data_IF_348280962156
#
_entry.id   IF_348280962156
#
_cell.length_a   1.000
_cell.length_b   1.000
_cell.length_c   1.000
_cell.angle_alpha   90.00
_cell.angle_beta   90.00
_cell.angle_gamma   90.00
#
_symmetry.space_group_name_H-M   'P 1'
#
loop_
_entity.id
_entity.type
_entity.pdbx_description
1 polymer ?
#
# COMPACT_ATOMS: atom_id res chain seq x y z
N UNK A 1 23.26 56.83 10.74
CA UNK A 1 23.64 55.87 12.09
C UNK A 1 23.22 54.77 11.79
N UNK A 2 21.22 54.95 11.27
CA UNK A 2 20.50 53.96 10.75
C UNK A 2 20.95 52.53 10.78
N UNK A 3 22.22 52.48 9.36
CA UNK A 3 22.48 51.25 8.64
C UNK A 3 22.63 49.68 10.26
N UNK A 4 23.34 50.74 11.00
CA UNK A 4 23.89 49.78 12.25
C UNK A 4 22.38 48.90 12.99
N UNK A 5 21.54 50.16 13.44
CA UNK A 5 20.51 49.88 14.08
C UNK A 5 19.43 49.06 12.75
N UNK A 6 19.26 49.02 11.73
CA UNK A 6 18.40 48.46 10.75
C UNK A 6 19.44 46.79 10.80
N UNK A 7 20.82 46.88 10.95
CA UNK A 7 21.41 45.38 10.66
C UNK A 7 20.96 44.53 12.50
N UNK A 8 21.36 45.40 13.27
CA UNK A 8 20.88 45.17 14.68
C UNK A 8 19.53 44.43 14.82
N UNK A 9 18.13 45.25 14.56
CA UNK A 9 16.96 44.92 14.27
C UNK A 9 16.45 43.68 13.30
N UNK A 10 17.03 43.16 11.94
CA UNK A 10 16.71 42.23 11.66
C UNK A 10 17.61 41.17 12.02
N UNK A 11 18.69 41.08 12.64
CA UNK A 11 19.22 39.96 13.57
C UNK A 11 18.63 39.44 15.08
N UNK A 12 17.55 40.47 15.78
CA UNK A 12 16.94 40.15 16.45
C UNK A 12 15.66 39.16 15.95
N UNK A 13 14.93 40.11 14.94
CA UNK A 13 13.68 39.39 13.98
C UNK A 13 14.36 37.47 13.51
N UNK A 14 15.54 37.38 13.07
CA UNK A 14 16.10 36.18 12.72
C UNK A 14 16.47 35.20 13.55
N UNK A 15 17.17 35.86 14.95
CA UNK A 15 16.93 35.31 15.89
C UNK A 15 15.76 34.74 16.78
N UNK A 16 15.10 35.50 17.06
CA UNK A 16 13.19 35.14 17.66
C UNK A 16 12.70 34.35 16.23
N UNK A 17 12.77 34.62 15.14
CA UNK A 17 12.09 33.64 14.50
C UNK A 17 13.01 31.97 14.50
N UNK A 18 14.19 31.94 14.29
CA UNK A 18 14.70 30.65 14.75
C UNK A 18 14.70 30.19 16.56
N UNK A 19 14.30 31.02 17.00
CA UNK A 19 14.03 30.33 18.40
C UNK A 19 12.44 29.94 18.15
N UNK A 20 11.71 30.29 17.57
CA UNK A 20 9.99 30.10 17.61
C UNK A 20 10.29 28.46 16.78
N UNK A 21 11.16 28.35 15.73
CA UNK A 21 11.56 27.61 14.91
C UNK A 21 11.75 25.91 15.72
N UNK A 22 13.02 26.75 16.34
CA UNK A 22 13.97 25.13 17.37
C UNK A 22 12.41 24.69 18.33
N UNK A 23 12.18 25.91 18.84
CA UNK A 23 10.74 25.41 19.74
C UNK A 23 9.92 24.65 19.87
N UNK A 24 9.29 25.08 18.41
CA UNK A 24 8.37 24.05 17.51
C UNK A 24 8.75 22.71 16.90
N UNK A 25 9.88 22.84 16.30
CA UNK A 25 10.33 21.48 16.75
C UNK A 25 11.02 20.68 17.43
N UNK A 26 11.40 20.97 18.90
CA UNK A 26 11.75 20.47 20.07
C UNK A 26 9.99 20.19 20.02
N UNK A 27 9.04 20.59 20.70
CA UNK A 27 7.94 20.14 20.62
C UNK A 27 7.41 19.14 20.09
N UNK A 28 7.47 19.26 18.62
CA UNK A 28 6.45 18.58 17.79
C UNK A 28 7.71 16.89 17.61
N UNK A 29 9.18 17.03 17.61
CA UNK A 29 9.56 16.05 17.48
C UNK A 29 10.24 15.18 19.20
N UNK A 30 10.39 16.11 19.61
CA UNK A 30 10.80 15.49 21.52
C UNK A 30 9.86 15.00 22.18
N UNK A 31 8.94 16.42 22.41
CA UNK A 31 7.64 16.17 23.39
C UNK A 31 6.63 15.81 23.76
N UNK A 32 5.84 16.06 22.00
CA UNK A 32 5.07 15.36 22.10
C UNK A 32 4.54 13.49 21.55
N UNK A 33 5.87 13.11 21.21
CA UNK A 33 6.24 11.70 21.16
C UNK A 33 6.29 11.04 22.29
N UNK A 34 7.42 12.09 23.27
CA UNK A 34 7.17 11.04 24.82
C UNK A 34 6.18 11.60 25.65
N UNK A 35 5.13 12.54 25.19
CA UNK A 35 4.28 12.44 26.34
C UNK A 35 3.13 11.85 25.83
N UNK A 36 2.88 11.33 24.24
CA UNK A 36 2.29 10.46 24.29
C UNK A 36 2.83 8.52 24.04
N UNK A 37 3.87 8.39 24.45
CA UNK A 37 4.18 6.81 24.94
C UNK A 37 3.91 7.05 26.07
N UNK A 38 4.53 7.80 27.18
CA UNK A 38 4.00 7.84 28.69
C UNK A 38 2.40 7.71 28.72
N UNK A 39 1.61 8.36 28.08
CA UNK A 39 0.07 8.39 28.20
C UNK A 39 -0.22 6.81 28.12
N UNK A 40 0.44 6.13 27.09
CA UNK A 40 -0.13 5.12 26.50
C UNK A 40 0.19 3.72 27.38
N UNK A 41 1.53 4.33 27.74
CA UNK A 41 2.68 3.44 28.73
C UNK A 41 1.44 3.13 30.30
N UNK A 42 1.20 4.29 30.75
CA UNK A 42 0.29 4.19 31.81
C UNK A 42 -0.78 3.68 31.71
N UNK A 43 -1.57 3.64 30.64
CA UNK A 43 -2.56 2.34 30.53
C UNK A 43 -2.16 0.76 30.15
N UNK A 44 -0.90 0.09 30.15
CA UNK A 44 -0.63 -0.85 29.95
C UNK A 44 -0.18 -0.99 28.26
N UNK A 45 -0.49 -0.26 27.46
CA UNK A 45 -0.16 0.03 25.75
C UNK A 45 1.20 -0.17 25.99
N UNK A 46 1.96 -0.83 25.21
CA UNK A 46 3.00 -0.52 25.13
C UNK A 46 3.58 -0.77 23.35
N UNK A 47 5.05 -0.87 23.02
CA UNK A 47 5.02 -0.85 21.21
C UNK A 47 6.64 -0.48 21.43
N UNK A 48 7.56 -0.97 20.39
CA UNK A 48 8.66 -0.07 20.02
C UNK A 48 8.49 1.05 20.21
N UNK A 49 9.70 1.50 20.90
CA UNK A 49 10.24 2.94 21.52
C UNK A 49 10.57 3.98 20.11
N UNK A 50 10.00 5.12 20.62
CA UNK A 50 10.19 6.18 19.55
C UNK A 50 11.77 6.73 19.20
N UNK A 51 11.82 6.57 18.00
CA UNK A 51 13.03 6.98 16.87
C UNK A 51 13.10 8.53 16.87
N UNK A 52 14.15 8.95 17.23
CA UNK A 52 14.06 10.57 16.26
C UNK A 52 13.58 10.92 15.05
N UNK A 53 13.01 11.99 15.02
CA UNK A 53 12.57 11.94 12.95
C UNK A 53 11.89 10.49 12.32
N UNK A 54 12.82 9.45 12.69
CA UNK A 54 11.82 8.71 11.60
C UNK A 54 10.81 7.52 12.34
N UNK A 55 10.64 7.30 13.71
CA UNK A 55 10.14 6.29 14.05
C UNK A 55 10.28 4.73 13.97
N UNK A 56 9.60 4.04 14.13
CA UNK A 56 9.64 2.38 14.13
C UNK A 56 9.82 2.07 12.08
N UNK A 57 9.64 3.23 11.20
CA UNK A 57 9.78 2.98 9.43
C UNK A 57 10.58 2.09 9.13
N UNK A 58 12.06 2.34 9.77
CA UNK A 58 13.04 1.82 9.55
C UNK A 58 13.13 0.27 9.96
N UNK A 59 12.72 -0.13 11.26
CA UNK A 59 12.15 -1.75 11.56
C UNK A 59 11.30 -2.19 10.68
N UNK A 60 9.91 -1.79 10.06
CA UNK A 60 9.10 -2.33 9.72
C UNK A 60 9.66 -2.38 8.00
N UNK A 61 9.89 -1.35 7.52
CA UNK A 61 10.91 -2.29 6.23
C UNK A 61 11.54 -3.13 6.06
N UNK A 62 12.67 -3.11 7.15
CA UNK A 62 13.52 -4.75 7.43
C UNK A 62 12.71 -5.67 7.84
N UNK A 63 11.65 -5.60 9.13
CA UNK A 63 10.83 -6.99 9.09
C UNK A 63 10.09 -7.13 7.36
N UNK A 64 9.86 -6.36 6.83
CA UNK A 64 8.76 -6.48 5.34
C UNK A 64 9.92 -7.08 4.29
N UNK A 65 11.55 -6.21 4.44
CA UNK A 65 12.50 -6.85 3.76
C UNK A 65 12.68 -8.56 3.99
N UNK A 66 13.20 -8.61 5.02
CA UNK A 66 13.41 -9.78 5.72
C UNK A 66 12.62 -10.95 5.63
N UNK A 67 11.11 -10.70 5.67
CA UNK A 67 9.99 -11.81 5.31
C UNK A 67 10.11 -11.96 3.89
N UNK A 68 10.25 -10.66 3.09
CA UNK A 68 10.35 -11.29 1.47
C UNK A 68 11.64 -11.53 0.73
N UNK A 69 12.52 -11.87 1.35
CA UNK A 69 13.79 -12.48 0.62
C UNK A 69 13.96 -13.60 1.26
N UNK A 70 13.09 -14.44 2.03
CA UNK A 70 13.23 -15.95 2.38
C UNK A 70 11.96 -16.76 1.15
N UNK A 71 11.78 -18.29 0.97
CA UNK A 71 10.86 -18.53 0.20
C UNK A 71 9.88 -18.44 0.56
N UNK A 72 8.55 -18.22 -0.07
CA UNK A 72 7.53 -18.60 0.62
C UNK A 72 7.54 -20.36 0.94
N UNK A 73 6.98 -20.42 2.48
CA UNK A 73 6.20 -21.28 2.87
C UNK A 73 5.09 -21.79 1.96
N UNK A 74 4.70 -23.17 1.87
CA UNK A 74 3.45 -23.56 1.20
C UNK A 74 2.54 -23.96 1.86
N UNK A 75 2.12 -22.95 2.96
CA UNK A 75 1.18 -22.90 3.97
C UNK A 75 0.49 -21.75 4.26
N UNK A 76 -1.08 -21.93 4.70
CA UNK A 76 -2.13 -20.93 4.90
C UNK A 76 -1.54 -19.73 5.68
N UNK A 77 -0.92 -20.28 6.44
CA UNK A 77 -0.18 -19.11 7.32
C UNK A 77 0.39 -18.10 6.83
N UNK A 78 -0.28 -17.19 6.20
CA UNK A 78 0.81 -15.98 5.51
C UNK A 78 1.04 -14.82 5.73
N UNK A 79 0.74 -14.69 7.09
CA UNK A 79 0.37 -13.60 7.90
C UNK A 79 1.76 -13.33 8.23
N UNK A 80 2.95 -13.82 8.62
CA UNK A 80 4.58 -13.76 8.88
C UNK A 80 5.03 -12.73 7.37
N UNK A 81 4.19 -13.48 6.63
CA UNK A 81 5.22 -12.98 4.83
C UNK A 81 4.59 -11.66 4.74
N UNK A 82 3.03 -11.40 4.39
CA UNK A 82 2.22 -9.95 4.10
C UNK A 82 2.32 -9.12 5.32
N UNK A 83 2.33 -9.44 6.76
CA UNK A 83 1.99 -8.63 7.86
C UNK A 83 3.01 -9.08 8.94
N UNK A 84 4.19 -9.23 8.48
CA UNK A 84 5.45 -9.20 9.04
C UNK A 84 5.94 -8.63 10.41
N UNK A 85 6.02 -7.38 10.28
CA UNK A 85 6.06 -6.30 11.52
C UNK A 85 4.70 -6.32 12.66
N UNK A 86 3.45 -6.43 12.00
CA UNK A 86 2.74 -6.81 13.25
C UNK A 86 3.00 -8.42 13.67
N UNK A 87 2.77 -9.28 12.86
CA UNK A 87 3.18 -10.90 13.47
C UNK A 87 4.38 -10.86 14.54
N UNK A 88 5.50 -10.01 14.19
CA UNK A 88 6.46 -9.77 14.67
C UNK A 88 6.21 -8.83 16.23
N UNK A 89 5.66 -7.76 16.48
CA UNK A 89 5.18 -6.81 17.32
C UNK A 89 4.00 -7.49 18.05
N UNK A 90 3.34 -8.22 17.58
CA UNK A 90 2.09 -8.73 18.44
C UNK A 90 2.57 -9.89 19.66
N UNK A 91 3.49 -10.53 18.86
CA UNK A 91 3.79 -11.58 20.13
C UNK A 91 4.97 -10.79 21.35
N UNK A 92 5.24 -9.55 20.99
CA UNK A 92 6.01 -9.17 22.12
C UNK A 92 5.72 -8.28 22.88
N UNK A 93 4.63 -7.35 22.58
CA UNK A 93 3.65 -6.33 23.23
C UNK A 93 2.10 -6.81 22.94
N UNK A 94 1.83 -7.80 22.49
CA UNK A 94 0.25 -8.01 22.41
C UNK A 94 -0.66 -7.76 21.47
N UNK A 95 -2.07 -7.94 21.78
CA UNK A 95 -3.00 -8.11 20.91
C UNK A 95 -3.39 -6.12 20.46
N UNK A 96 -2.79 -5.02 21.59
CA UNK A 96 -3.21 -3.74 20.83
C UNK A 96 -1.91 -2.92 21.27
N UNK A 97 -0.85 -2.35 20.57
CA UNK A 97 0.40 -1.98 20.66
C UNK A 97 0.44 -0.50 19.72
N UNK A 98 1.64 0.31 20.09
CA UNK A 98 1.92 1.80 19.53
C UNK A 98 2.56 1.19 18.63
N UNK A 99 2.55 2.21 17.29
CA UNK A 99 4.03 2.33 16.55
C UNK A 99 4.01 3.43 16.08
N UNK A 100 5.68 4.12 16.01
CA UNK A 100 5.55 5.36 15.10
C UNK A 100 6.29 5.49 13.98
N UNK A 101 5.13 6.24 13.12
CA UNK A 101 5.72 6.88 11.77
C UNK A 101 5.57 8.14 11.76
N UNK A 102 7.33 8.36 11.92
CA UNK A 102 7.71 9.31 12.17
C UNK A 102 7.05 9.80 13.99
N UNK A 103 7.31 10.83 13.83
CA UNK A 103 6.61 12.16 14.99
C UNK A 103 5.17 11.65 15.21
N UNK A 104 4.80 10.88 14.41
CA UNK A 104 3.11 10.50 14.15
C UNK A 104 2.95 9.16 15.23
N UNK A 105 1.97 8.98 15.85
CA UNK A 105 2.16 7.89 16.85
C UNK A 105 0.88 7.33 16.33
N UNK A 106 0.82 5.95 15.71
CA UNK A 106 -0.28 4.88 15.52
C UNK A 106 -0.58 3.83 16.41
N UNK A 107 -1.87 3.45 16.76
CA UNK A 107 -2.41 2.35 17.97
C UNK A 107 -2.75 1.41 16.62
N UNK A 108 -1.74 0.21 16.76
CA UNK A 108 -2.19 -1.17 16.09
C UNK A 108 -3.15 -1.88 17.22
N UNK A 109 -4.23 -2.25 16.97
CA UNK A 109 -5.49 -3.04 17.47
C UNK A 109 -6.25 -3.87 16.81
N UNK A 110 -6.21 -5.11 17.30
CA UNK A 110 -6.66 -6.52 16.79
C UNK A 110 -7.71 -7.13 17.96
N UNK A 111 -7.96 -6.75 18.53
CA UNK A 111 -9.61 -6.70 19.32
C UNK A 111 -10.57 -6.87 18.21
N UNK A 112 -11.18 -8.05 18.09
CA UNK A 112 -12.91 -7.55 16.86
C UNK A 112 -13.95 -7.01 17.52
N UNK A 113 -13.80 -6.64 19.14
CA UNK A 113 -14.67 -5.86 19.74
C UNK A 113 -14.52 -4.25 19.37
N UNK A 114 -13.10 -3.81 19.90
CA UNK A 114 -12.69 -2.72 19.45
C UNK A 114 -12.39 -2.32 17.69
N UNK A 115 -11.97 -2.89 16.93
CA UNK A 115 -12.99 -2.89 15.53
C UNK A 115 -14.27 -2.72 15.53
N UNK A 116 -14.85 -3.50 15.89
CA UNK A 116 -16.08 -2.96 15.57
C UNK A 116 -16.58 -1.54 15.96
N UNK A 117 -15.93 -1.43 17.52
CA UNK A 117 -16.88 -0.11 17.92
C UNK A 117 -15.97 0.79 16.93
N UNK A 118 -14.58 0.68 16.49
CA UNK A 118 -14.24 1.95 15.84
C UNK A 118 -14.60 2.35 14.13
N UNK A 119 -14.92 1.38 13.34
CA UNK A 119 -15.05 1.34 12.16
C UNK A 119 -17.11 1.10 11.70
N UNK A 120 -17.66 0.91 13.28
CA UNK A 120 -19.07 0.93 13.00
C UNK A 120 -19.76 2.25 14.15
N UNK A 121 -19.58 2.17 15.26
CA UNK A 121 -20.27 2.47 16.73
C UNK A 121 -19.59 4.29 16.64
N UNK A 122 -18.47 4.46 16.40
CA UNK A 122 -17.68 5.48 16.53
C UNK A 122 -16.51 6.05 14.83
N UNK A 123 -17.60 5.63 13.59
CA UNK A 123 -16.50 5.68 12.73
C UNK A 123 -16.23 7.20 12.34
N UNK A 124 -17.58 8.27 12.71
CA UNK A 124 -17.47 9.62 12.83
C UNK A 124 -16.20 10.31 13.56
N UNK A 125 -15.54 9.71 14.47
CA UNK A 125 -14.43 10.06 14.79
C UNK A 125 -13.27 9.63 14.17
N UNK A 126 -12.78 8.62 13.12
CA UNK A 126 -11.95 7.86 12.77
C UNK A 126 -11.81 8.58 10.94
N UNK A 127 -11.34 9.43 11.34
CA UNK A 127 -10.93 9.91 9.28
C UNK A 127 -9.98 9.27 8.60
N UNK A 128 -9.98 8.96 7.65
CA UNK A 128 -8.79 8.08 6.80
C UNK A 128 -7.63 8.48 6.69
N UNK A 129 -6.62 8.06 6.64
CA UNK A 129 -5.39 8.51 6.77
C UNK A 129 -5.18 9.11 5.20
N UNK A 130 -4.70 10.12 4.61
CA UNK A 130 -4.17 10.67 3.50
C UNK A 130 -3.64 10.22 2.52
N UNK A 131 -3.77 9.56 1.31
CA UNK A 131 -2.82 9.26 0.39
C UNK A 131 -1.64 10.00 0.32
N UNK A 132 -0.17 9.84 0.11
CA UNK A 132 0.87 10.96 -0.26
C UNK A 132 0.76 11.20 -1.83
N UNK A 133 1.02 12.31 -1.45
CA UNK A 133 0.68 13.28 -2.67
C UNK A 133 0.96 12.78 -4.71
N UNK A 134 2.21 11.98 -4.42
CA UNK A 134 2.03 11.29 -5.35
C UNK A 134 0.85 10.13 -5.77
N UNK A 135 0.41 9.73 -5.24
CA UNK A 135 -0.22 7.83 -4.98
C UNK A 135 -1.70 9.11 -5.31
N UNK A 136 -2.36 9.75 -4.51
CA UNK A 136 -3.39 10.61 -4.69
C UNK A 136 -3.26 11.19 -5.86
N UNK A 137 -2.34 11.36 -7.33
CA UNK A 137 -2.61 11.79 -8.24
C UNK A 137 -2.85 10.57 -9.38
N UNK A 138 -2.74 9.66 -8.89
CA UNK A 138 -2.95 8.27 -10.06
C UNK A 138 -4.32 7.73 -9.26
N UNK A 139 -4.46 7.77 -7.84
CA UNK A 139 -5.96 7.28 -7.27
C UNK A 139 -6.77 8.06 -7.48
N UNK A 140 -6.32 9.49 -7.70
CA UNK A 140 -7.72 10.29 -8.06
C UNK A 140 -8.54 10.93 -6.67
N UNK A 141 -9.39 12.19 -6.79
CA UNK A 141 -10.01 12.80 -5.61
C UNK A 141 -11.18 12.45 -5.84
N UNK A 142 -11.77 10.87 -5.37
CA UNK A 142 -12.70 10.36 -5.58
C UNK A 142 -12.98 9.25 -4.29
N UNK A 143 -13.97 8.26 -4.10
CA UNK A 143 -14.35 7.92 -3.08
C UNK A 143 -13.41 7.22 -1.81
N UNK A 144 -11.77 7.06 -2.10
CA UNK A 144 -11.27 7.17 -1.54
C UNK A 144 -10.35 7.72 -0.49
N UNK A 145 -10.60 9.23 -1.21
CA UNK A 145 -9.90 10.60 -0.77
C UNK A 145 -10.76 11.40 -0.65
N UNK A 146 -11.98 11.35 -0.63
CA UNK A 146 -12.92 12.10 -0.30
C UNK A 146 -13.40 12.03 1.13
N UNK A 147 -13.65 13.14 1.88
CA UNK A 147 -14.37 13.09 3.38
C UNK A 147 -15.89 13.92 3.37
N UNK A 148 -16.29 13.98 4.81
CA UNK A 148 -17.42 14.36 5.04
C UNK A 148 -18.76 14.78 3.73
N UNK A 149 -19.49 15.60 3.78
CA UNK A 149 -20.79 15.51 3.12
C UNK A 149 -20.52 15.13 1.62
N UNK A 150 -18.98 15.67 1.10
CA UNK A 150 -18.96 15.22 -0.38
C UNK A 150 -18.86 13.74 -0.45
N UNK A 151 -18.54 12.85 0.21
CA UNK A 151 -18.23 11.74 -0.26
C UNK A 151 -19.09 11.38 0.63
N UNK A 152 -19.93 11.49 1.10
CA UNK A 152 -21.58 10.98 1.69
C UNK A 152 -22.11 11.17 0.15
N UNK A 153 -22.37 12.10 -0.44
CA UNK A 153 -23.15 12.68 -1.40
C UNK A 153 -22.89 11.51 -3.05
N UNK A 154 -21.25 11.63 -2.96
CA UNK A 154 -20.89 10.70 -4.11
C UNK A 154 -20.93 9.58 -3.63
N UNK A 155 -21.15 9.06 -2.41
CA UNK A 155 -21.44 7.38 -2.56
C UNK A 155 -22.86 7.23 -2.64
N UNK A 156 -23.70 8.07 -2.41
CA UNK A 156 -25.11 7.98 -2.59
C UNK A 156 -25.40 7.61 -4.17
N UNK A 157 -24.84 8.56 -4.88
CA UNK A 157 -24.89 8.76 -5.83
C UNK A 157 -24.00 6.93 -7.11
N UNK A 158 -22.79 7.04 -6.57
CA UNK A 158 -21.99 5.65 -7.16
C UNK A 158 -22.65 4.30 -6.61
N UNK A 159 -23.19 4.18 -5.54
CA UNK A 159 -23.10 2.96 -4.44
C UNK A 159 -24.58 2.14 -5.31
N UNK A 160 -25.44 2.80 -6.42
CA UNK A 160 -26.92 1.96 -7.03
C UNK A 160 -25.65 1.10 -8.55
N UNK A 161 -24.63 1.73 -8.70
CA UNK A 161 -24.03 1.27 -10.14
C UNK A 161 -23.67 -0.04 -9.80
N UNK A 162 -22.93 -0.38 -8.58
CA UNK A 162 -22.74 -2.10 -7.70
C UNK A 162 -23.46 -2.82 -7.06
N UNK A 163 -24.91 -2.65 -7.57
CA UNK A 163 -26.38 -3.38 -7.13
C UNK A 163 -25.73 -4.63 -8.29
N UNK A 164 -26.53 -5.61 -7.47
CA UNK A 164 -25.98 -6.87 -8.55
C UNK A 164 -26.55 -6.85 -9.41
N UNK A 165 -28.09 -6.25 -10.18
CA UNK A 165 -28.77 -6.20 -11.31
C UNK A 165 -27.93 -5.51 -12.19
N UNK A 166 -27.37 -4.63 -11.67
CA UNK A 166 -26.24 -3.58 -12.88
C UNK A 166 -25.04 -4.72 -13.11
N UNK A 167 -24.24 -5.58 -12.30
CA UNK A 167 -23.60 -6.06 -12.27
C UNK A 167 -23.88 -7.09 -13.12
N UNK A 168 -24.82 -8.03 -12.82
CA UNK A 168 -25.15 -9.02 -13.89
C UNK A 168 -25.13 -8.40 -15.43
N UNK A 169 -25.37 -7.64 -15.57
CA UNK A 169 -25.31 -6.69 -17.02
C UNK A 169 -23.45 -6.81 -18.04
N UNK A 170 -21.96 -6.59 -16.99
CA UNK A 170 -21.32 -6.83 -16.99
C UNK A 170 -20.64 -7.75 -17.17
N UNK A 171 -21.36 -8.59 -17.29
CA UNK A 171 -20.99 -10.36 -16.79
C UNK A 171 -20.30 -11.21 -18.21
N UNK A 172 -21.30 -10.47 -19.74
CA UNK A 172 -20.83 -11.05 -20.97
C UNK A 172 -19.46 -10.07 -21.28
N UNK A 173 -19.31 -9.26 -21.06
CA UNK A 173 -18.13 -7.87 -21.39
C UNK A 173 -17.03 -8.42 -20.88
N UNK A 174 -17.18 -8.65 -19.41
CA UNK A 174 -15.83 -9.09 -18.41
C UNK A 174 -15.50 -10.77 -18.87
N UNK A 175 -16.32 -11.30 -19.22
CA UNK A 175 -16.17 -12.87 -19.92
C UNK A 175 -15.58 -12.62 -21.66
N UNK A 176 -16.26 -12.04 -21.96
CA UNK A 176 -15.59 -11.83 -23.43
C UNK A 176 -14.20 -11.37 -23.37
N UNK A 177 -13.56 -9.95 -22.35
CA UNK A 177 -12.41 -9.31 -21.92
C UNK A 177 -11.32 -10.70 -21.48
N UNK A 178 -11.78 -11.59 -20.65
CA UNK A 178 -10.65 -12.72 -19.97
C UNK A 178 -10.55 -13.72 -21.32
N UNK A 179 -11.51 -13.95 -22.17
CA UNK A 179 -11.55 -15.15 -23.12
C UNK A 179 -10.17 -14.58 -24.72
N UNK A 180 -10.49 -13.44 -24.56
CA UNK A 180 -9.48 -12.43 -25.40
C UNK A 180 -8.19 -12.08 -24.89
N UNK A 181 -8.15 -12.47 -23.56
CA UNK A 181 -6.94 -12.52 -22.61
C UNK A 181 -6.27 -13.85 -22.32
N UNK A 182 -7.00 -14.56 -22.36
CA UNK A 182 -6.35 -15.95 -22.73
C UNK A 182 -5.39 -16.71 -24.13
N UNK A 183 -6.60 -15.90 -25.26
CA UNK A 183 -6.36 -16.38 -26.17
C UNK A 183 -4.51 -15.84 -26.64
N UNK A 184 -4.66 -14.69 -25.89
CA UNK A 184 -3.84 -14.12 -25.98
C UNK A 184 -1.74 -14.33 -24.97
N UNK A 185 -2.30 -14.82 -24.24
CA UNK A 185 -1.95 -15.12 -23.06
C UNK A 185 -0.18 -15.90 -23.33
N UNK A 186 -0.21 -16.59 -24.28
CA UNK A 186 1.17 -17.05 -24.68
C UNK A 186 1.27 -16.77 -25.71
N UNK A 187 0.78 -15.92 -26.31
CA UNK A 187 1.15 -15.61 -27.93
C UNK A 187 2.26 -14.25 -27.93
N UNK A 188 3.06 -14.04 -28.90
CA UNK A 188 4.01 -13.37 -29.02
C UNK A 188 3.41 -12.24 -29.89
N UNK A 189 2.63 -11.33 -28.83
CA UNK A 189 1.57 -10.56 -29.66
C UNK A 189 2.88 -9.14 -29.96
N UNK A 190 2.39 -7.73 -30.08
CA UNK A 190 3.10 -6.59 -29.88
C UNK A 190 3.09 -6.44 -28.36
N UNK A 191 2.34 -6.26 -27.50
CA UNK A 191 2.21 -6.39 -26.45
C UNK A 191 3.15 -7.37 -25.43
N UNK A 192 2.77 -8.40 -25.67
CA UNK A 192 3.64 -9.40 -24.52
C UNK A 192 4.93 -9.21 -24.98
N UNK A 193 5.53 -9.39 -26.56
CA UNK A 193 6.92 -8.83 -27.01
C UNK A 193 7.65 -8.04 -26.14
N UNK A 194 6.92 -6.97 -26.21
CA UNK A 194 7.32 -5.29 -25.15
C UNK A 194 7.55 -5.74 -23.31
N UNK A 195 6.27 -6.85 -23.45
CA UNK A 195 6.89 -6.99 -21.92
C UNK A 195 7.90 -7.87 -21.57
N UNK A 196 7.89 -9.18 -22.26
CA UNK A 196 9.12 -9.98 -22.36
C UNK A 196 9.98 -9.59 -22.72
N UNK A 197 10.65 -8.95 -22.99
CA UNK A 197 11.39 -8.18 -23.85
C UNK A 197 11.76 -7.12 -22.61
N UNK A 198 10.84 -6.21 -21.82
CA UNK A 198 11.38 -5.52 -20.71
C UNK A 198 11.65 -6.48 -19.26
N UNK A 199 10.80 -7.25 -19.10
CA UNK A 199 11.32 -8.64 -17.73
C UNK A 199 13.04 -9.10 -18.10
N UNK A 200 13.40 -9.34 -19.72
CA UNK A 200 14.36 -9.73 -19.73
C UNK A 200 15.50 -8.58 -20.21
N UNK A 201 14.94 -7.54 -20.87
CA UNK A 201 16.11 -6.04 -20.27
C UNK A 201 16.48 -5.74 -18.88
N UNK A 202 15.08 -5.39 -18.24
CA UNK A 202 15.26 -5.24 -16.99
C UNK A 202 16.42 -6.21 -16.21
N UNK A 203 16.11 -7.62 -16.32
CA UNK A 203 16.74 -8.78 -15.72
C UNK A 203 18.14 -8.75 -16.14
N UNK A 204 18.52 -8.47 -17.65
CA UNK A 204 20.11 -8.42 -18.20
C UNK A 204 20.50 -6.75 -17.10
N UNK A 205 20.12 -5.88 -17.17
CA UNK A 205 20.52 -4.74 -16.73
C UNK A 205 21.55 -4.96 -15.29
N UNK A 206 20.08 -5.88 -14.66
CA UNK A 206 20.34 -5.95 -13.19
C UNK A 206 21.46 -6.22 -12.65
N UNK A 207 21.16 -8.09 -13.71
CA UNK A 207 22.44 -8.58 -13.43
C UNK A 207 23.44 -7.83 -14.17
N UNK A 208 24.09 -7.38 -14.94
CA UNK A 208 25.19 -6.87 -15.73
C UNK A 208 25.33 -5.36 -14.78
N UNK A 209 24.85 -5.02 -14.07
CA UNK A 209 24.87 -3.82 -12.45
C UNK A 209 25.39 -4.69 -11.38
N UNK A 210 24.77 -5.40 -11.04
CA UNK A 210 25.28 -6.59 -10.08
C UNK A 210 26.49 -7.29 -10.68
N UNK A 211 26.95 -7.63 -11.88
CA UNK A 211 28.39 -8.20 -11.96
C UNK A 211 29.20 -7.33 -12.04
N UNK A 212 28.89 -6.02 -12.52
CA UNK A 212 29.94 -5.02 -12.71
C UNK A 212 30.60 -4.97 -11.39
N UNK A 213 29.55 -4.59 -10.56
CA UNK A 213 29.80 -4.18 -9.24
C UNK A 213 30.37 -4.79 -7.96
N UNK A 214 29.77 -6.47 -8.28
CA UNK A 214 30.65 -7.62 -7.70
C UNK A 214 32.12 -7.19 -8.20
N UNK A 215 32.33 -7.28 -9.33
CA UNK A 215 33.94 -7.43 -9.86
C UNK A 215 34.50 -5.71 -9.36
N UNK A 216 34.07 -4.93 -9.27
CA UNK A 216 34.68 -3.72 -8.88
C UNK A 216 35.10 -3.89 -7.15
N UNK A 217 34.53 -4.58 -6.96
CA UNK A 217 34.43 -4.64 -5.15
C UNK A 217 35.38 -5.50 -5.29
N UNK A 218 35.46 -6.66 -5.79
CA UNK A 218 36.69 -7.87 -5.66
C UNK A 218 37.98 -7.21 -6.43
N UNK A 219 38.43 -5.94 -6.76
CA UNK A 219 39.59 -5.25 -7.33
C UNK A 219 39.97 -4.34 -7.01
N UNK A 220 39.38 -3.56 -5.59
CA UNK A 220 39.84 -2.22 -5.36
C UNK A 220 39.90 -2.01 -4.21
N UNK A 221 40.79 -1.94 -2.88
CA UNK A 221 41.08 -1.95 -2.10
C UNK A 221 41.45 -0.08 -1.61
N UNK A 222 40.99 0.70 -2.31
CA UNK A 222 41.45 2.05 -2.45
C UNK A 222 40.14 3.21 -3.03
N UNK A 223 39.57 3.70 -2.38
CA UNK A 223 39.03 4.94 -2.66
C UNK A 223 38.28 5.62 -3.61
N UNK A 224 37.39 5.66 -3.93
CA UNK A 224 36.68 6.68 -4.99
C UNK A 224 35.57 7.00 -4.81
N UNK A 225 34.80 7.93 -3.86
CA UNK A 225 33.08 7.88 -3.80
C UNK A 225 32.30 8.28 -4.98
N UNK A 226 31.82 7.57 -5.34
CA UNK A 226 30.26 7.52 -5.96
C UNK A 226 28.76 7.89 -5.14
N UNK A 227 27.87 8.58 -5.84
CA UNK A 227 26.90 8.64 -4.82
C UNK A 227 25.90 7.48 -4.59
N UNK A 228 25.90 7.19 -3.55
CA UNK A 228 25.97 6.04 -2.82
C UNK A 228 23.58 5.68 -3.50
N UNK A 229 23.85 4.66 -4.56
CA UNK A 229 21.82 4.36 -5.06
C UNK A 229 21.57 3.20 -4.07
N UNK A 230 20.00 2.97 -4.14
CA UNK A 230 19.61 1.87 -3.92
C UNK A 230 20.43 0.57 -4.39
N UNK A 231 20.77 0.34 -4.88
CA UNK A 231 21.32 -1.48 -5.84
C UNK A 231 22.45 -1.17 -5.17
N UNK A 232 23.28 -0.26 -4.83
CA UNK A 232 24.65 -0.02 -3.78
C UNK A 232 24.38 -0.60 -2.38
N UNK A 233 23.16 -0.27 -1.82
CA UNK A 233 22.71 -0.18 -0.70
C UNK A 233 22.35 -1.26 -0.38
N UNK A 234 21.95 -1.90 -1.92
CA UNK A 234 21.51 -3.48 -1.67
C UNK A 234 22.20 -4.57 -1.83
N UNK A 235 23.82 -4.11 -2.14
CA UNK A 235 24.34 -5.18 -2.24
C UNK A 235 25.58 -4.75 -0.78
N UNK A 236 25.56 -3.61 -0.15
CA UNK A 236 26.26 -3.24 0.69
C UNK A 236 25.46 -3.77 2.38
N UNK A 237 24.25 -3.73 2.03
CA UNK A 237 22.66 -4.33 3.12
C UNK A 237 23.21 -5.32 2.82
N UNK A 238 23.73 -6.46 2.07
CA UNK A 238 23.80 -8.11 1.88
C UNK A 238 25.49 -7.97 2.81
N UNK A 239 26.23 -7.01 3.39
CA UNK A 239 27.58 -7.29 4.20
C UNK A 239 26.96 -6.25 5.47
N UNK A 240 25.92 -5.74 5.43
CA UNK A 240 25.62 -5.08 6.97
C UNK A 240 24.83 -3.45 6.79
N UNK A 241 23.00 -3.50 7.20
CA UNK A 241 22.91 -2.35 7.56
C UNK A 241 22.58 -0.93 7.42
N UNK A 242 22.18 0.03 6.87
CA UNK A 242 21.67 1.10 6.79
C UNK A 242 21.34 2.30 6.72
N UNK A 243 20.63 3.48 6.32
CA UNK A 243 19.88 4.55 6.55
C UNK A 243 19.95 5.81 5.42
N UNK A 244 19.11 6.84 5.62
CA UNK A 244 18.39 7.78 4.88
C UNK A 244 19.06 9.12 5.17
N UNK A 245 18.09 10.24 4.84
CA UNK A 245 16.85 10.71 4.54
C UNK A 245 16.83 12.30 3.71
N UNK A 246 15.45 12.17 2.25
CA UNK A 246 14.30 13.47 2.28
C UNK A 246 14.68 14.66 1.82
N UNK A 247 14.26 15.77 0.96
CA UNK A 247 12.85 16.41 0.87
C UNK A 247 11.65 16.44 0.41
N UNK A 248 10.47 16.61 0.23
CA UNK A 248 9.23 17.82 -0.21
C UNK A 248 9.16 18.83 -1.18
N UNK A 249 8.09 19.16 -1.63
CA UNK A 249 6.89 19.51 -1.20
C UNK A 249 5.45 20.08 -2.38
N UNK A 250 4.21 20.37 -1.54
CA UNK A 250 3.28 21.07 -2.03
C UNK A 250 1.63 20.80 -1.76
N UNK A 251 0.65 21.29 -1.60
CA UNK A 251 -0.65 21.93 -1.78
C UNK A 251 -1.37 22.29 -2.66
N UNK A 252 -3.05 21.93 -2.84
CA UNK A 252 -3.96 22.26 -2.00
C UNK A 252 -5.31 23.08 -2.31
N UNK A 253 -6.31 22.35 -1.74
CA UNK A 253 -7.49 23.25 -1.90
C UNK A 253 -8.61 23.18 -2.93
N UNK A 254 -9.85 22.83 -2.92
CA UNK A 254 -10.99 23.52 -2.05
C UNK A 254 -12.67 22.75 -2.40
N UNK A 255 -13.28 23.14 -1.70
CA UNK A 255 -14.62 23.04 -2.25
C UNK A 255 -15.40 23.00 -4.08
N UNK A 256 -16.47 22.39 -4.40
CA UNK A 256 -17.49 22.44 -3.86
C UNK A 256 -18.73 21.62 -3.87
N UNK A 257 -19.87 21.95 -4.04
CA UNK A 257 -20.96 21.01 -3.56
C UNK A 257 -22.23 20.42 -5.22
N UNK A 258 -21.72 20.24 -6.25
CA UNK A 258 -22.32 19.53 -7.56
C UNK A 258 -21.47 18.89 -7.98
N UNK A 259 -21.23 17.52 -8.51
CA UNK A 259 -20.88 16.49 -9.37
C UNK A 259 -20.86 17.19 -10.29
N UNK A 260 -19.42 17.48 -10.97
CA UNK A 260 -18.65 17.98 -12.24
C UNK A 260 -18.26 17.05 -12.92
N UNK A 261 -18.06 17.39 -14.06
CA UNK A 261 -17.16 16.19 -15.28
C UNK A 261 -16.02 15.67 -14.63
N UNK A 262 -15.26 16.56 -13.87
CA UNK A 262 -14.23 16.28 -13.43
C UNK A 262 -14.10 15.54 -12.20
N UNK A 263 -15.37 15.64 -11.24
CA UNK A 263 -15.45 14.73 -10.03
C UNK A 263 -15.68 13.58 -10.80
N UNK A 264 -16.41 13.33 -12.15
CA UNK A 264 -16.74 11.96 -12.36
C UNK A 264 -15.44 11.54 -12.92
N UNK A 265 -14.12 12.11 -13.72
CA UNK A 265 -13.05 11.64 -14.05
C UNK A 265 -12.37 11.14 -12.72
N UNK A 266 -12.12 11.76 -11.51
CA UNK A 266 -11.81 11.62 -10.30
C UNK A 266 -11.92 10.24 -10.01
N UNK A 267 -13.44 9.86 -9.84
CA UNK A 267 -14.03 9.09 -9.45
C UNK A 267 -13.84 7.53 -10.51
N UNK A 268 -13.88 8.15 -11.79
CA UNK A 268 -13.42 6.89 -12.52
C UNK A 268 -12.02 6.73 -12.55
N UNK A 269 -11.00 7.27 -11.94
CA UNK A 269 -9.63 6.94 -11.80
C UNK A 269 -10.01 6.02 -10.17
N UNK A 270 -10.25 6.69 -9.41
CA UNK A 270 -10.37 5.97 -8.19
C UNK A 270 -11.04 4.38 -7.94
N UNK A 271 -11.97 4.14 -8.97
CA UNK A 271 -12.63 2.64 -8.93
C UNK A 271 -11.71 2.27 -10.40
N UNK A 272 -10.79 2.36 -11.15
CA UNK A 272 -10.35 1.90 -12.16
C UNK A 272 -8.70 1.41 -10.84
N UNK A 273 -8.18 2.44 -10.18
CA UNK A 273 -6.81 1.82 -9.61
C UNK A 273 -7.11 1.12 -8.62
N UNK A 274 -8.51 1.59 -7.49
CA UNK A 274 -8.56 0.54 -6.66
C UNK A 274 -8.86 -0.77 -6.99
N UNK A 275 -9.72 -0.95 -7.75
CA UNK A 275 -10.45 -2.29 -8.43
C UNK A 275 -9.27 -2.94 -9.39
N UNK A 276 -8.28 -2.25 -9.97
CA UNK A 276 -7.48 -2.47 -10.60
C UNK A 276 -6.00 -3.53 -9.59
N UNK A 277 -6.02 -2.75 -8.97
CA UNK A 277 -4.32 -3.31 -7.92
C UNK A 277 -4.79 -4.23 -6.82
N UNK A 278 -6.60 -4.13 -6.38
CA UNK A 278 -7.41 -4.88 -5.77
C UNK A 278 -7.64 -6.75 -6.14
N UNK A 279 -7.93 -6.43 -7.81
CA UNK A 279 -8.79 -7.52 -8.11
C UNK A 279 -7.37 -8.71 -8.76
N UNK A 280 -6.30 -7.87 -9.28
CA UNK A 280 -5.27 -8.36 -9.71
C UNK A 280 -4.60 -8.98 -8.62
N UNK A 281 -4.36 -8.76 -7.75
CA UNK A 281 -3.90 -9.39 -6.51
C UNK A 281 -4.61 -10.18 -6.15
N UNK A 282 -5.45 -10.52 -6.16
CA UNK A 282 -6.70 -11.57 -5.92
C UNK A 282 -6.65 -12.79 -6.42
N UNK A 283 -6.84 -12.46 -7.59
CA UNK A 283 -7.13 -13.35 -8.79
C UNK A 283 -5.57 -14.31 -8.63
N UNK A 284 -4.01 -13.59 -8.57
CA UNK A 284 -3.03 -14.18 -8.36
C UNK A 284 -2.88 -14.75 -7.31
N UNK A 285 -3.38 -14.29 -6.15
CA UNK A 285 -3.41 -15.59 -4.77
C UNK A 285 -4.09 -16.51 -5.42
N UNK A 286 -5.53 -16.74 -5.54
CA UNK A 286 -6.14 -17.56 -6.09
C UNK A 286 -5.79 -18.35 -6.30
N UNK A 287 -4.90 -18.07 -7.74
CA UNK A 287 -4.39 -18.49 -8.70
C UNK A 287 -2.99 -19.46 -7.87
N UNK A 288 -2.69 -19.20 -7.36
CA UNK A 288 -1.32 -19.68 -6.64
C UNK A 288 -2.11 -20.65 -5.70
N UNK A 289 -3.04 -20.35 -4.59
CA UNK A 289 -3.44 -21.13 -4.23
C UNK A 289 -4.36 -22.67 -4.48
N UNK A 290 -5.03 -22.79 -5.93
CA UNK A 290 -5.50 -23.27 -6.08
C UNK A 290 -4.25 -24.34 -6.71
N UNK A 291 -3.63 -24.05 -7.48
CA UNK A 291 -2.17 -24.46 -7.92
C UNK A 291 -1.67 -25.11 -7.00
N UNK A 292 -1.39 -24.90 -5.69
CA UNK A 292 -1.15 -25.71 -4.12
C UNK A 292 -2.10 -26.47 -3.34
N UNK A 293 -3.25 -26.25 -3.88
CA UNK A 293 -4.54 -27.18 -3.53
C UNK A 293 -5.42 -27.87 -4.63
N UNK A 294 -4.88 -28.82 -5.31
CA UNK A 294 -5.13 -29.65 -6.55
C UNK A 294 -6.53 -30.03 -6.68
N UNK A 295 -6.68 -30.93 -5.34
CA UNK A 295 -8.19 -31.47 -4.86
C UNK A 295 -9.52 -30.20 -5.07
N UNK A 296 -8.98 -28.67 -4.54
CA UNK A 296 -10.09 -27.59 -4.99
C UNK A 296 -10.28 -26.99 -6.71
N UNK A 297 -8.83 -26.94 -7.21
CA UNK A 297 -8.81 -26.96 -8.24
C UNK A 297 -9.66 -28.06 -9.29
N UNK A 298 -9.74 -29.17 -8.97
CA UNK A 298 -10.62 -30.25 -9.45
C UNK A 298 -12.42 -29.90 -9.07
N UNK A 299 -12.17 -29.60 -7.75
CA UNK A 299 -13.94 -29.50 -7.41
C UNK A 299 -14.22 -28.16 -8.15
N UNK A 300 -13.76 -26.95 -8.17
CA UNK A 300 -13.90 -25.90 -8.95
C UNK A 300 -13.92 -26.07 -10.49
N UNK A 301 -13.69 -26.87 -10.54
CA UNK A 301 -13.52 -27.39 -12.23
C UNK A 301 -15.21 -28.18 -12.70
N UNK A 302 -14.78 -29.20 -12.07
CA UNK A 302 -16.21 -29.91 -12.01
C UNK A 302 -17.31 -29.05 -11.65
N UNK A 303 -17.49 -28.18 -10.70
CA UNK A 303 -18.78 -27.53 -11.01
C UNK A 303 -18.96 -26.30 -11.76
N UNK A 304 -17.82 -26.11 -12.53
CA UNK A 304 -17.98 -25.33 -13.50
C UNK A 304 -18.32 -26.03 -15.05
N UNK A 305 -17.67 -27.13 -15.23
CA UNK A 305 -18.23 -28.32 -16.10
C UNK A 305 -19.78 -28.90 -16.29
N UNK A 306 -20.24 -29.15 -14.76
CA UNK A 306 -21.40 -29.63 -14.39
C UNK A 306 -22.40 -28.10 -14.61
N UNK A 307 -22.46 -27.50 -14.48
CA UNK A 307 -23.24 -26.13 -14.14
C UNK A 307 -23.28 -25.36 -15.44
N UNK A 308 -22.08 -24.96 -16.53
CA UNK A 308 -22.20 -24.16 -17.44
C UNK A 308 -22.00 -25.68 -19.01
N UNK A 309 -22.13 -26.88 -18.41
CA UNK A 309 -21.57 -28.02 -19.44
C UNK A 309 -20.48 -27.86 -20.52
N UNK A 310 -20.43 -28.26 -21.58
CA UNK A 310 -19.48 -28.63 -22.76
C UNK A 310 -19.90 -27.29 -23.60
N UNK A 311 -20.24 -26.48 -22.90
CA UNK A 311 -20.34 -25.03 -23.58
C UNK A 311 -19.08 -23.96 -23.60
N UNK A 312 -18.35 -24.13 -25.09
CA UNK A 312 -17.80 -22.91 -25.41
C UNK A 312 -18.20 -21.53 -25.14
N UNK A 313 -18.89 -21.55 -24.31
CA UNK A 313 -19.53 -19.90 -24.54
C UNK A 313 -19.36 -19.22 -23.03
N UNK A 314 -19.08 -17.68 -23.28
CA UNK A 314 -19.24 -17.13 -21.37
C UNK A 314 -20.11 -17.42 -20.80
N UNK A 315 -19.94 -17.88 -19.37
CA UNK A 315 -20.84 -17.98 -18.18
C UNK A 315 -21.94 -17.09 -18.38
N UNK A 316 -23.44 -17.33 -18.17
CA UNK A 316 -24.15 -16.62 -17.91
C UNK A 316 -24.35 -15.60 -16.94
N UNK A 317 -25.09 -14.99 -16.61
CA UNK A 317 -25.37 -14.42 -15.39
C UNK A 317 -26.31 -15.36 -14.18
N UNK A 318 -26.63 -16.26 -15.46
CA UNK A 318 -27.78 -17.23 -14.73
C UNK A 318 -26.99 -18.37 -14.30
N UNK A 319 -25.63 -18.59 -14.76
CA UNK A 319 -24.70 -19.82 -14.08
C UNK A 319 -23.67 -19.48 -13.22
N UNK A 320 -23.15 -17.91 -13.19
CA UNK A 320 -22.40 -17.72 -11.91
C UNK A 320 -22.86 -17.58 -10.97
N UNK A 321 -24.37 -17.32 -10.94
CA UNK A 321 -25.37 -17.30 -9.69
C UNK A 321 -24.97 -18.77 -9.37
N UNK A 322 -24.89 -19.57 -10.04
CA UNK A 322 -25.17 -21.33 -9.19
C UNK A 322 -23.45 -22.10 -9.06
N UNK A 323 -22.43 -21.27 -9.07
CA UNK A 323 -21.17 -21.78 -8.93
C UNK A 323 -20.85 -21.61 -7.37
N UNK A 324 -21.65 -22.04 -6.14
CA UNK A 324 -21.59 -22.17 -5.00
C UNK A 324 -19.50 -22.37 -4.40
N UNK A 325 -19.01 -23.04 -4.73
CA UNK A 325 -17.56 -23.20 -4.04
C UNK A 325 -16.47 -22.51 -4.79
N UNK A 326 -17.14 -21.43 -6.10
CA UNK A 326 -16.42 -20.25 -6.14
C UNK A 326 -16.82 -18.99 -6.23
N UNK A 327 -18.25 -19.32 -5.64
CA UNK A 327 -18.84 -18.27 -5.41
C UNK A 327 -18.86 -18.29 -3.43
N UNK A 328 -18.68 -18.73 -2.79
CA UNK A 328 -18.11 -19.18 -1.24
C UNK A 328 -18.93 -19.15 -0.68
N UNK A 329 -20.27 -19.67 -0.47
CA UNK A 329 -21.32 -20.45 -0.43
C UNK A 329 -21.00 -22.16 0.16
N UNK A 330 -20.16 -22.09 1.09
CA UNK A 330 -19.53 -22.82 1.95
C UNK A 330 -20.77 -23.00 3.67
N UNK A 331 -21.58 -23.68 3.08
CA UNK A 331 -22.31 -24.08 4.29
C UNK A 331 -22.16 -25.09 5.54
#
# INVERSE_FOLDING_TARGET
MEDKFQYWFWLLIISYLLLIFVLKFTVHLWWRPRRIEKHFSKQGIKGPPYHFFIGNIKELVGLALKASSQPMPLCHNILPRVLSFYHHWRKIYGATFLVWFGPTARLTISDPVLIKEIFILKSEFFEKNESPPLVRKLEGDGLLTLKGEKWAHHRKIITPTFHIENLKLMIPTMGKSTAKMLDRWFLPTKENRISWRLDKEVRKSLMKLIDQRIKNYDNQGSVEECPNDLLEIMIKASLKETNQPFPNNFNSSSSSSNITVHDIVEECKTIFFAGKHTTSNLLTWTTILLAMHPQWQELARDEVLKVCGSRDNIPSKDDVAKLKTLGTDLE
#
